data_IF_184782156765
#
_entry.id   IF_184782156765
#
_cell.length_a   1.000
_cell.length_b   1.000
_cell.length_c   1.000
_cell.angle_alpha   90.00
_cell.angle_beta   90.00
_cell.angle_gamma   90.00
#
_symmetry.space_group_name_H-M   'P 1'
#
loop_
_entity.id
_entity.type
_entity.pdbx_description
1 polymer ?
#
# COMPACT_ATOMS: atom_id res chain seq x y z
N UNK A 1 -3.68 -9.78 -10.64
CA UNK A 1 -3.52 -9.56 -8.96
C UNK A 1 -4.68 -8.41 -8.75
N UNK A 2 -5.66 -8.21 -7.93
CA UNK A 2 -6.25 -7.25 -7.83
C UNK A 2 -5.68 -5.94 -7.40
N UNK A 3 -6.18 -5.05 -7.50
CA UNK A 3 -5.98 -3.55 -6.90
C UNK A 3 -6.47 -3.54 -5.54
N UNK A 4 -5.75 -2.63 -4.65
CA UNK A 4 -6.12 -2.96 -3.16
C UNK A 4 -5.32 -1.05 -2.67
N UNK A 5 -6.08 -0.58 -2.08
CA UNK A 5 -5.98 0.61 -1.36
C UNK A 5 -6.01 0.06 -0.25
N UNK A 6 -4.39 0.20 0.49
CA UNK A 6 -4.44 0.25 2.15
C UNK A 6 -4.17 1.69 2.85
N UNK A 7 -5.00 1.54 3.80
CA UNK A 7 -4.65 2.49 4.99
C UNK A 7 -3.97 1.95 6.44
N UNK A 8 -2.92 2.84 6.43
CA UNK A 8 -1.89 2.04 7.42
C UNK A 8 -1.88 3.23 8.44
N UNK A 9 -2.03 3.26 9.55
CA UNK A 9 -2.56 3.93 11.19
C UNK A 9 -0.77 3.52 12.02
N UNK A 10 0.24 4.56 12.17
CA UNK A 10 0.76 4.44 13.27
C UNK A 10 0.52 3.89 14.58
N UNK A 11 0.69 3.18 15.23
CA UNK A 11 -0.03 3.07 16.80
C UNK A 11 0.48 4.60 17.95
N UNK A 12 1.02 4.70 17.34
CA UNK A 12 2.41 5.85 18.10
C UNK A 12 3.12 7.09 17.32
N UNK A 13 3.37 8.74 17.92
CA UNK A 13 4.13 9.43 17.37
C UNK A 13 5.49 8.38 17.37
N UNK A 14 5.77 7.57 18.40
CA UNK A 14 6.72 7.12 18.40
C UNK A 14 6.91 5.66 17.17
N UNK A 15 6.23 4.96 17.00
CA UNK A 15 5.78 4.22 15.91
C UNK A 15 6.14 5.03 14.43
N UNK A 16 5.49 6.03 14.48
CA UNK A 16 5.71 7.18 13.25
C UNK A 16 7.14 7.60 13.08
N UNK A 17 7.81 7.49 14.18
CA UNK A 17 9.28 7.86 13.88
C UNK A 17 10.65 7.11 13.63
N UNK A 18 9.80 5.92 14.51
CA UNK A 18 10.30 4.70 14.16
C UNK A 18 10.52 3.95 12.56
N UNK A 19 8.98 4.07 11.72
CA UNK A 19 8.57 3.99 10.29
C UNK A 19 9.71 5.09 9.38
N UNK A 20 9.18 6.20 9.91
CA UNK A 20 10.30 7.50 9.09
C UNK A 20 12.03 7.06 9.29
N UNK A 21 12.47 7.14 10.09
CA UNK A 21 13.88 6.81 10.46
C UNK A 21 14.51 5.53 9.55
N UNK A 22 13.32 4.41 9.40
CA UNK A 22 13.65 3.30 8.96
C UNK A 22 13.70 3.74 6.78
N UNK A 23 12.67 4.66 7.10
CA UNK A 23 12.51 4.35 5.25
C UNK A 23 12.89 5.92 4.64
N UNK A 24 13.45 6.99 5.24
CA UNK A 24 14.18 8.03 4.71
C UNK A 24 14.93 8.08 4.21
N UNK A 25 15.94 6.91 4.06
CA UNK A 25 17.02 7.37 3.43
C UNK A 25 17.16 6.31 2.41
N UNK A 26 16.03 5.44 2.34
CA UNK A 26 15.58 4.74 1.10
C UNK A 26 15.51 5.29 -0.34
N UNK A 27 15.97 4.67 -0.97
CA UNK A 27 15.61 5.42 -2.38
C UNK A 27 13.61 4.60 -3.14
N UNK A 28 13.77 5.91 -3.57
CA UNK A 28 11.75 4.89 -4.59
C UNK A 28 11.67 3.45 -4.89
N UNK A 29 12.88 3.26 -5.28
CA UNK A 29 13.17 1.80 -5.78
C UNK A 29 13.40 0.81 -4.77
N UNK A 30 14.05 1.08 -3.86
CA UNK A 30 14.50 0.33 -2.68
C UNK A 30 12.67 -0.11 -1.93
N UNK A 31 12.26 1.29 -1.60
CA UNK A 31 10.88 1.36 -0.90
C UNK A 31 9.91 0.02 -1.76
N UNK A 32 9.90 0.87 -2.84
CA UNK A 32 9.05 -0.45 -3.92
C UNK A 32 9.41 -1.70 -3.65
N UNK A 33 10.78 -2.05 -3.96
CA UNK A 33 11.44 -3.41 -3.97
C UNK A 33 11.12 -4.11 -3.04
N UNK A 34 10.93 -3.76 -1.93
CA UNK A 34 11.31 -3.99 -0.52
C UNK A 34 10.08 -4.67 -0.28
N UNK A 35 9.26 -4.46 -0.71
CA UNK A 35 7.44 -5.11 -0.29
C UNK A 35 7.13 -6.15 -1.58
N UNK A 36 8.22 -6.30 -2.20
CA UNK A 36 7.47 -6.90 -3.39
C UNK A 36 7.30 -8.17 -3.00
N UNK A 37 6.62 -9.40 -3.27
CA UNK A 37 6.41 -10.62 -2.79
C UNK A 37 5.86 -11.28 -4.07
N UNK A 38 5.70 -12.60 -4.07
CA UNK A 38 5.10 -13.45 -5.21
C UNK A 38 3.71 -13.11 -5.29
N UNK A 39 3.04 -12.43 -4.03
CA UNK A 39 1.32 -12.79 -3.98
C UNK A 39 0.75 -11.14 -3.77
N UNK A 40 1.89 -10.15 -3.72
CA UNK A 40 1.85 -8.78 -3.38
C UNK A 40 2.74 -7.97 -3.40
N UNK A 41 2.75 -6.89 -4.27
CA UNK A 41 3.31 -5.51 -4.55
C UNK A 41 2.47 -4.27 -4.30
N UNK A 42 3.36 -3.56 -3.20
CA UNK A 42 3.28 -1.49 -3.75
C UNK A 42 3.38 -1.23 -4.71
N UNK A 43 3.02 -0.28 -4.94
CA UNK A 43 2.95 -0.08 -6.45
C UNK A 43 3.04 1.45 -6.71
N UNK A 44 2.39 2.11 -5.48
CA UNK A 44 2.76 3.96 -4.66
C UNK A 44 2.60 3.88 -3.38
N UNK A 45 2.99 4.92 -2.70
CA UNK A 45 2.99 5.10 -1.37
C UNK A 45 2.69 6.98 -1.40
N UNK A 46 1.66 7.02 -0.17
CA UNK A 46 1.63 8.38 -0.14
C UNK A 46 1.56 8.56 1.86
N UNK A 47 2.65 9.37 1.75
CA UNK A 47 2.21 10.05 3.38
C UNK A 47 2.60 11.28 3.38
N UNK A 48 2.01 12.00 4.47
CA UNK A 48 1.29 13.45 5.44
C UNK A 48 2.04 13.56 6.28
N UNK A 49 1.97 14.43 6.88
CA UNK A 49 2.09 14.55 8.23
C UNK A 49 1.43 14.05 9.41
N UNK A 50 0.45 13.29 9.30
CA UNK A 50 -0.42 12.66 10.37
C UNK A 50 0.16 11.64 10.34
N UNK A 51 -0.76 10.57 11.53
CA UNK A 51 -0.50 9.02 12.25
C UNK A 51 -0.84 7.88 10.85
N UNK A 52 -1.67 8.68 10.05
CA UNK A 52 -1.61 7.26 8.99
C UNK A 52 -0.62 7.71 7.37
N UNK A 53 -1.06 6.71 6.57
CA UNK A 53 -0.31 7.03 5.12
C UNK A 53 -1.11 5.73 4.30
N UNK A 54 -1.48 5.96 3.08
CA UNK A 54 -1.74 5.21 1.96
C UNK A 54 -0.94 4.67 1.48
N UNK A 55 -1.27 2.91 0.44
CA UNK A 55 -0.46 2.62 0.09
C UNK A 55 -1.25 1.40 -1.26
N UNK A 56 -0.67 2.05 -3.02
CA UNK A 56 -1.69 1.46 -3.58
C UNK A 56 -0.74 -0.45 -3.59
N UNK A 57 -1.71 -0.97 -3.64
CA UNK A 57 -1.07 -2.55 -3.97
C UNK A 57 -1.61 -3.61 -4.84
N UNK A 58 -0.91 -4.30 -6.07
CA UNK A 58 -1.30 -5.04 -6.71
C UNK A 58 -0.92 -6.75 -5.50
N UNK A 59 -2.31 -7.14 -5.21
CA UNK A 59 -2.48 -8.61 -4.30
C UNK A 59 -3.53 -9.60 -4.63
N UNK A 60 -3.09 -10.52 -4.62
CA UNK A 60 -3.97 -11.88 -4.73
C UNK A 60 -5.21 -11.72 -3.72
N UNK A 61 -4.84 -11.17 -2.26
CA UNK A 61 -5.81 -10.89 -1.02
C UNK A 61 -5.56 -9.86 -0.29
N UNK A 62 -6.60 -9.57 0.59
CA UNK A 62 -5.71 -8.45 1.82
C UNK A 62 -4.66 -9.20 2.80
N UNK A 63 -4.76 -10.68 3.10
CA UNK A 63 -3.80 -11.18 3.75
C UNK A 63 -2.73 -11.66 3.51
N UNK A 64 -2.08 -11.57 1.83
CA UNK A 64 -1.55 -11.20 1.11
C UNK A 64 -0.58 -10.32 1.16
N UNK A 65 -1.17 -9.15 1.61
CA UNK A 65 -0.69 -7.51 1.87
C UNK A 65 -0.21 -7.42 3.48
N UNK A 66 -1.02 -8.29 4.68
CA UNK A 66 -0.60 -8.49 5.81
C UNK A 66 0.74 -9.05 6.04
N UNK A 67 0.89 -10.22 5.29
CA UNK A 67 2.02 -11.11 4.82
C UNK A 67 2.93 -10.62 4.98
N UNK A 68 3.23 -10.19 3.75
CA UNK A 68 4.20 -9.06 2.99
C UNK A 68 5.04 -7.91 4.08
N UNK A 69 3.90 -7.19 4.75
CA UNK A 69 3.91 -6.16 5.76
C UNK A 69 4.47 -7.13 7.13
N UNK A 70 4.21 -7.82 7.44
CA UNK A 70 4.57 -8.57 8.69
C UNK A 70 6.21 -9.05 8.38
N UNK A 71 6.62 -9.64 7.28
CA UNK A 71 8.01 -9.63 7.03
C UNK A 71 9.04 -8.61 6.81
N UNK A 72 8.64 -7.70 7.10
CA UNK A 72 9.48 -6.59 6.85
C UNK A 72 9.61 -6.18 8.13
N UNK A 73 8.38 -6.35 9.17
CA UNK A 73 8.62 -6.19 10.69
C UNK A 73 7.91 -4.78 11.10
N UNK A 74 6.84 -4.85 9.81
CA UNK A 74 5.45 -3.06 9.85
C UNK A 74 4.58 -3.86 10.90
N UNK A 75 4.30 -5.36 11.08
CA UNK A 75 3.04 -5.54 11.75
C UNK A 75 2.71 -4.97 13.38
N UNK A 76 3.86 -5.00 14.21
CA UNK A 76 4.32 -4.21 15.24
C UNK A 76 4.33 -2.33 15.56
N UNK A 77 4.26 -2.02 14.65
CA UNK A 77 4.07 -0.26 14.01
C UNK A 77 2.63 0.20 13.71
N UNK A 78 2.05 -0.76 12.74
CA UNK A 78 1.47 -0.18 11.80
C UNK A 78 -0.12 -0.72 12.37
N UNK A 79 -1.42 -0.25 12.14
CA UNK A 79 -2.71 -1.14 12.16
C UNK A 79 -2.91 -0.86 10.44
N UNK A 80 -3.12 -2.18 9.34
CA UNK A 80 -3.42 -2.15 8.51
C UNK A 80 -4.89 -2.26 8.28
N UNK A 81 -5.95 -1.08 7.12
CA UNK A 81 -7.25 -1.80 6.41
C UNK A 81 -6.90 -1.76 4.82
N UNK A 82 -6.23 -2.54 4.88
CA UNK A 82 -6.87 -2.70 2.77
C UNK A 82 -8.29 -3.19 2.08
N UNK A 83 -8.41 -2.62 1.37
CA UNK A 83 -9.67 -2.81 0.27
C UNK A 83 -9.54 -2.96 -0.45
N UNK A 84 -10.32 -4.05 -1.30
CA UNK A 84 -10.05 -4.32 -2.80
C UNK A 84 -11.01 -3.10 -3.73
N UNK A 85 -10.17 -2.66 -4.79
CA UNK A 85 -10.73 -1.33 -5.31
C UNK A 85 -10.87 -2.14 -6.87
N UNK A 86 -11.77 -2.19 -7.34
CA UNK A 86 -11.93 -2.84 -8.42
C UNK A 86 -11.80 -1.68 -9.74
N UNK A 87 -12.11 -0.67 -9.66
CA UNK A 87 -12.28 0.34 -10.36
C UNK A 87 -10.74 1.36 -9.82
N UNK A 88 -9.82 1.27 -11.35
CA UNK A 88 -8.87 2.08 -10.91
C UNK A 88 -8.33 2.76 -12.25
N UNK A 89 -8.22 4.10 -12.14
CA UNK A 89 -8.09 5.10 -12.91
C UNK A 89 -7.08 5.83 -12.92
N UNK A 90 -6.04 6.63 -13.72
CA UNK A 90 -4.60 6.79 -13.74
C UNK A 90 -4.40 8.09 -14.70
N UNK A 91 -4.02 9.60 -14.99
CA UNK A 91 -3.74 10.62 -16.13
C UNK A 91 -2.20 9.53 -16.68
N UNK A 92 -1.61 8.49 -15.99
CA UNK A 92 -0.56 7.99 -16.74
C UNK A 92 -1.13 6.88 -17.70
N UNK A 93 -2.26 6.41 -17.47
CA UNK A 93 -2.91 5.36 -18.29
C UNK A 93 -4.30 5.29 -18.88
N UNK A 94 -4.63 6.75 -19.70
CA UNK A 94 -5.67 6.86 -20.61
C UNK A 94 -6.46 5.79 -21.71
N UNK A 95 -7.44 5.97 -21.62
CA UNK A 95 -7.95 4.68 -22.95
C UNK A 95 -9.33 5.97 -22.69
N UNK A 96 -9.53 5.13 -24.55
CA UNK A 96 -11.42 5.99 -24.74
C UNK A 96 -12.25 4.67 -24.75
N UNK A 97 -12.36 4.38 -23.59
CA UNK A 97 -13.28 3.08 -22.83
C UNK A 97 -14.35 3.95 -21.75
N UNK A 98 -15.17 3.31 -21.88
CA UNK A 98 -16.60 3.39 -20.37
C UNK A 98 -15.51 3.08 -19.01
N UNK A 99 -15.81 3.95 -18.21
CA UNK A 99 -14.80 3.48 -16.85
C UNK A 99 -15.53 2.22 -15.74
N UNK A 100 -16.53 1.56 -16.34
CA UNK A 100 -17.46 0.72 -15.93
C UNK A 100 -17.88 1.03 -14.63
N UNK A 101 -19.01 -0.07 -13.87
CA UNK A 101 -19.55 0.46 -12.94
C UNK A 101 -18.65 -0.32 -11.56
N UNK A 102 -18.89 -0.40 -10.88
CA UNK A 102 -18.40 -1.42 -9.69
C UNK A 102 -19.21 -2.42 -9.06
N UNK A 103 -20.08 -2.27 -9.06
CA UNK A 103 -21.47 -3.18 -9.11
C UNK A 103 -21.33 -4.66 -9.68
N UNK A 104 -20.61 -4.30 -10.85
CA UNK A 104 -20.72 -5.22 -11.99
C UNK A 104 -19.78 -6.29 -12.01
N UNK A 105 -18.91 -6.36 -10.45
CA UNK A 105 -17.68 -7.22 -10.53
C UNK A 105 -18.32 -8.50 -9.07
#
# INVERSE_FOLDING_TARGET
>A
MKHFIATHTCFSEEARRAFIENTKALTHKEMIEGTQTAKAKMVAHWMGKDEFFFCHWLAESEEAIHEALEAQGLADIIVTNANEMVRFISASDLKDEPVGDPDDF
#
